data_IF_650659351424
#
_entry.id   IF_650659351424
#
_cell.length_a   1.000
_cell.length_b   1.000
_cell.length_c   1.000
_cell.angle_alpha   90.00
_cell.angle_beta   90.00
_cell.angle_gamma   90.00
#
_symmetry.space_group_name_H-M   'P 1'
#
loop_
_entity.id
_entity.type
_entity.pdbx_description
1 polymer ?
#
# COMPACT_ATOMS: atom_id res chain seq x y z
N UNK A 1 19.26 -27.34 11.44
CA UNK A 1 17.83 -27.46 12.59
C UNK A 1 17.77 -25.69 13.16
N UNK A 2 18.49 -25.17 13.26
CA UNK A 2 18.28 -23.70 14.06
C UNK A 2 18.07 -22.86 12.80
N UNK A 3 18.60 -22.60 11.64
CA UNK A 3 17.78 -21.73 10.52
C UNK A 3 16.84 -21.97 10.49
N UNK A 4 16.23 -23.20 10.35
CA UNK A 4 14.72 -23.73 10.32
C UNK A 4 13.78 -23.24 11.40
N UNK A 5 14.08 -23.21 12.70
CA UNK A 5 13.50 -22.66 13.83
C UNK A 5 13.47 -21.15 13.82
N UNK A 6 15.04 -20.67 13.16
CA UNK A 6 14.88 -19.03 12.90
C UNK A 6 13.57 -18.41 12.09
N UNK A 7 13.73 -19.26 10.69
CA UNK A 7 12.77 -19.12 9.71
C UNK A 7 11.18 -19.27 10.27
N UNK A 8 10.70 -19.61 11.30
CA UNK A 8 9.79 -20.53 12.04
C UNK A 8 9.35 -19.05 12.97
N UNK A 9 9.91 -18.06 13.35
CA UNK A 9 9.70 -17.03 14.47
C UNK A 9 8.97 -16.02 13.61
N UNK A 10 8.22 -15.49 14.12
CA UNK A 10 7.38 -14.13 13.75
C UNK A 10 8.64 -13.46 13.48
N UNK A 11 7.92 -12.50 12.20
CA UNK A 11 8.80 -11.63 11.59
C UNK A 11 9.36 -10.36 11.93
N UNK A 12 9.16 -10.01 13.48
CA UNK A 12 8.97 -8.95 14.25
C UNK A 12 10.31 -9.39 15.28
N UNK A 13 10.00 -10.89 15.60
CA UNK A 13 11.23 -11.59 16.94
C UNK A 13 12.21 -11.94 15.67
N UNK A 14 11.83 -12.48 14.42
CA UNK A 14 13.42 -12.44 13.79
C UNK A 14 14.32 -11.24 13.60
N UNK A 15 13.60 -9.84 13.23
CA UNK A 15 14.01 -8.99 13.26
C UNK A 15 15.03 -8.32 14.04
N UNK A 16 14.36 -8.82 15.25
CA UNK A 16 15.17 -8.03 16.90
C UNK A 16 16.29 -8.93 17.09
N UNK A 17 16.13 -10.59 17.06
CA UNK A 17 17.04 -11.35 17.04
C UNK A 17 18.20 -10.77 15.78
N UNK A 18 18.23 -10.76 14.93
CA UNK A 18 19.15 -10.49 14.16
C UNK A 18 19.42 -9.13 14.24
N UNK A 19 19.48 -7.86 14.69
CA UNK A 19 19.69 -6.86 15.29
C UNK A 19 20.66 -6.82 16.67
N UNK A 20 19.66 -7.76 17.37
CA UNK A 20 20.80 -7.91 19.06
C UNK A 20 21.88 -9.16 18.65
N UNK A 21 22.11 -10.16 17.51
CA UNK A 21 23.16 -10.66 17.36
C UNK A 21 23.86 -9.76 16.60
N UNK A 22 23.82 -9.01 15.54
CA UNK A 22 24.65 -8.00 15.39
C UNK A 22 25.29 -7.61 16.01
N UNK A 23 24.79 -6.72 17.19
CA UNK A 23 25.18 -5.89 17.89
C UNK A 23 26.53 -6.92 19.14
N UNK A 24 26.10 -8.11 18.98
CA UNK A 24 26.94 -8.96 19.72
C UNK A 24 28.20 -8.99 18.86
N UNK A 25 27.54 -9.53 17.98
CA UNK A 25 29.20 -9.47 16.85
C UNK A 25 29.94 -8.35 16.62
N UNK A 26 29.28 -7.45 16.83
CA UNK A 26 30.38 -5.65 16.73
C UNK A 26 30.82 -5.68 17.91
N UNK A 27 30.54 -5.85 18.96
CA UNK A 27 30.74 -5.70 20.37
C UNK A 27 31.94 -6.85 20.42
N UNK A 28 32.44 -7.72 20.01
CA UNK A 28 32.46 -8.99 20.15
C UNK A 28 34.38 -8.89 19.12
N UNK A 29 33.93 -8.12 18.36
CA UNK A 29 34.86 -8.05 17.32
C UNK A 29 35.63 -6.24 16.88
N UNK A 30 34.85 -5.56 17.95
CA UNK A 30 35.49 -4.52 18.55
C UNK A 30 37.01 -4.24 18.78
N UNK A 31 37.89 -3.95 18.34
CA UNK A 31 39.35 -4.17 19.07
C UNK A 31 39.61 -2.68 19.51
N UNK A 32 38.59 -2.00 19.25
CA UNK A 32 39.10 -0.65 19.93
C UNK A 32 38.25 -0.01 21.16
N UNK A 33 37.20 -1.02 21.25
CA UNK A 33 36.66 -1.29 22.44
C UNK A 33 37.51 -1.93 23.61
N UNK A 34 37.35 -0.70 24.70
CA UNK A 34 38.24 -1.62 25.83
C UNK A 34 37.20 -2.46 26.41
N UNK A 35 37.59 -3.20 27.52
CA UNK A 35 36.89 -4.44 28.27
C UNK A 35 35.38 -3.75 28.88
N UNK A 36 34.29 -3.93 28.62
CA UNK A 36 32.99 -3.19 29.50
C UNK A 36 33.47 -4.08 30.94
N UNK A 37 33.39 -5.03 31.44
CA UNK A 37 33.53 -5.76 32.29
C UNK A 37 35.23 -6.54 32.72
N UNK A 38 36.13 -6.20 33.35
CA UNK A 38 37.10 -7.38 33.81
C UNK A 38 36.55 -8.13 34.39
N UNK A 39 37.11 -9.14 34.61
CA UNK A 39 38.01 -9.72 33.65
C UNK A 39 37.62 -10.70 32.64
N UNK A 40 36.21 -10.22 32.62
CA UNK A 40 35.85 -10.80 30.77
C UNK A 40 36.15 -10.20 29.80
N UNK A 41 35.91 -10.65 28.71
CA UNK A 41 35.79 -10.32 27.54
C UNK A 41 34.69 -9.71 26.78
N UNK A 42 34.35 -8.50 25.73
CA UNK A 42 33.50 -7.96 25.48
C UNK A 42 32.52 -9.10 25.06
N UNK A 43 32.98 -10.43 24.42
CA UNK A 43 31.95 -11.15 23.90
C UNK A 43 31.15 -11.86 24.62
N UNK A 44 31.99 -12.52 25.82
CA UNK A 44 31.34 -13.34 26.73
C UNK A 44 30.67 -12.70 27.34
N UNK A 45 30.93 -11.35 28.02
CA UNK A 45 29.69 -10.43 28.41
C UNK A 45 28.56 -10.66 27.67
N UNK A 46 28.55 -10.51 26.26
CA UNK A 46 27.43 -9.89 25.73
C UNK A 46 26.50 -11.10 25.52
N UNK A 47 27.56 -12.48 25.54
CA UNK A 47 26.89 -13.92 25.53
C UNK A 47 25.38 -13.78 26.90
N UNK A 48 26.84 -13.48 28.16
CA UNK A 48 26.05 -14.14 29.08
C UNK A 48 25.31 -13.65 29.59
N UNK A 49 25.13 -11.71 29.32
CA UNK A 49 24.04 -11.40 29.62
C UNK A 49 22.77 -11.61 28.66
N UNK A 50 23.22 -11.59 27.43
CA UNK A 50 21.45 -11.52 26.18
C UNK A 50 21.02 -12.90 26.42
N UNK A 51 21.49 -13.87 26.94
CA UNK A 51 21.30 -16.06 26.35
C UNK A 51 19.85 -15.91 26.93
N UNK A 52 19.73 -15.42 28.50
CA UNK A 52 18.13 -15.12 28.97
C UNK A 52 16.94 -14.38 28.31
N UNK A 53 17.82 -13.51 27.58
CA UNK A 53 16.53 -12.94 26.38
C UNK A 53 16.07 -13.47 25.42
N UNK A 54 17.17 -14.07 24.63
CA UNK A 54 16.87 -14.59 23.47
C UNK A 54 16.29 -15.82 23.80
N UNK A 55 16.68 -16.67 24.41
CA UNK A 55 16.35 -18.18 25.08
C UNK A 55 15.47 -18.33 26.06
N UNK A 56 14.41 -17.98 26.16
CA UNK A 56 13.44 -17.31 27.24
C UNK A 56 12.31 -19.08 27.06
N UNK A 57 12.35 -20.34 28.47
CA UNK A 57 11.59 -21.21 27.87
C UNK A 57 10.53 -20.83 28.52
N UNK A 58 9.09 -21.20 28.31
CA UNK A 58 8.07 -21.04 29.12
C UNK A 58 8.21 -22.07 30.11
N UNK A 59 8.79 -23.14 30.43
CA UNK A 59 8.89 -23.35 32.09
C UNK A 59 10.20 -23.65 32.45
N UNK A 60 10.92 -22.55 33.51
CA UNK A 60 12.35 -22.55 33.78
C UNK A 60 12.98 -23.94 34.35
N UNK A 61 12.23 -24.63 34.69
CA UNK A 61 13.05 -26.28 35.12
C UNK A 61 13.42 -27.05 34.17
N UNK A 62 12.79 -26.50 32.72
CA UNK A 62 13.57 -27.38 31.54
C UNK A 62 14.86 -26.33 30.50
N UNK A 63 15.17 -25.33 30.93
CA UNK A 63 16.05 -25.15 30.62
C UNK A 63 17.48 -25.16 31.43
N UNK A 64 17.93 -25.91 29.89
CA UNK A 64 19.70 -26.30 30.00
C UNK A 64 20.35 -24.36 29.77
N UNK A 65 21.33 -23.97 31.13
CA UNK A 65 21.80 -22.71 30.65
C UNK A 65 23.00 -22.64 29.69
N UNK A 66 23.98 -24.13 29.99
CA UNK A 66 25.06 -24.36 29.23
C UNK A 66 24.54 -24.68 27.74
N UNK A 67 23.56 -25.33 27.55
CA UNK A 67 22.89 -25.50 26.15
C UNK A 67 22.07 -23.94 25.44
N UNK A 68 21.79 -23.24 26.60
CA UNK A 68 21.33 -22.37 25.97
C UNK A 68 22.63 -21.10 25.45
N UNK A 69 23.24 -20.87 26.28
CA UNK A 69 24.70 -20.30 26.54
C UNK A 69 25.41 -20.91 24.81
N UNK A 70 25.49 -21.99 24.84
CA UNK A 70 26.26 -22.46 23.62
C UNK A 70 25.48 -22.32 22.56
N UNK A 71 24.13 -22.34 22.23
CA UNK A 71 23.14 -21.92 20.95
C UNK A 71 23.01 -20.58 20.72
N UNK A 72 23.08 -19.18 21.74
CA UNK A 72 23.29 -18.29 21.50
C UNK A 72 24.77 -18.24 20.57
N UNK A 73 26.58 -18.14 21.39
CA UNK A 73 26.82 -18.35 20.72
C UNK A 73 27.25 -18.88 19.28
N UNK A 74 26.85 -20.11 19.13
CA UNK A 74 26.64 -20.65 18.11
C UNK A 74 25.73 -19.97 16.96
N UNK A 75 24.78 -19.24 17.09
CA UNK A 75 24.31 -18.20 16.72
C UNK A 75 24.85 -17.07 16.51
N UNK A 76 25.56 -16.41 16.86
CA UNK A 76 25.96 -15.32 17.16
C UNK A 76 27.29 -15.80 15.47
N UNK A 77 28.33 -16.61 15.81
CA UNK A 77 29.24 -16.84 14.89
C UNK A 77 28.68 -17.14 14.15
N UNK A 78 27.80 -17.75 13.54
CA UNK A 78 27.12 -18.37 12.08
C UNK A 78 25.73 -17.34 11.28
N UNK A 79 25.87 -16.09 12.26
CA UNK A 79 24.29 -15.25 12.04
C UNK A 79 24.46 -15.33 10.72
N UNK A 80 25.14 -15.03 9.68
CA UNK A 80 24.92 -14.73 8.36
C UNK A 80 23.98 -15.67 7.67
N UNK A 81 24.32 -17.59 8.34
CA UNK A 81 23.88 -18.47 7.42
C UNK A 81 22.73 -18.86 8.53
N UNK A 82 22.57 -18.67 9.83
CA UNK A 82 21.58 -19.57 10.13
C UNK A 82 20.42 -17.96 10.29
N UNK A 83 20.28 -16.51 10.00
CA UNK A 83 19.58 -16.48 10.36
C UNK A 83 18.86 -15.59 8.98
N UNK A 84 19.68 -15.85 7.61
CA UNK A 84 19.09 -15.87 6.51
C UNK A 84 17.75 -17.13 6.22
N UNK A 85 16.82 -16.51 5.19
CA UNK A 85 15.75 -17.32 4.96
C UNK A 85 16.37 -18.44 4.28
N UNK A 86 16.20 -19.94 4.37
CA UNK A 86 16.85 -20.61 3.75
C UNK A 86 16.29 -20.85 2.18
N UNK A 87 17.56 -20.49 1.48
CA UNK A 87 17.11 -20.47 -0.45
C UNK A 87 16.03 -21.89 -0.53
N UNK A 88 16.22 -22.76 -0.75
CA UNK A 88 15.40 -24.21 -0.72
C UNK A 88 13.98 -23.70 -0.61
N UNK A 89 13.83 -23.39 0.76
CA UNK A 89 12.09 -22.53 1.16
C UNK A 89 11.58 -21.50 0.22
N UNK A 90 12.40 -20.66 -0.59
CA UNK A 90 12.22 -19.62 -1.35
C UNK A 90 11.62 -20.26 -2.49
N UNK A 91 12.54 -21.28 -2.98
CA UNK A 91 11.59 -21.91 -4.13
C UNK A 91 10.69 -23.44 -3.57
N UNK A 92 9.59 -22.25 -3.50
CA UNK A 92 8.41 -22.65 -3.41
C UNK A 92 8.03 -24.13 -4.24
N UNK A 93 7.49 -24.91 -3.29
CA UNK A 93 6.86 -26.64 -4.03
C UNK A 93 6.34 -26.42 -5.50
N UNK A 94 6.98 -26.17 -6.42
CA UNK A 94 7.26 -26.09 -7.54
C UNK A 94 5.83 -26.40 -8.10
N UNK A 95 5.24 -25.18 -8.91
CA UNK A 95 3.76 -25.50 -9.42
C UNK A 95 3.52 -26.82 -10.34
N UNK A 96 2.74 -27.75 -9.75
CA UNK A 96 1.78 -28.43 -10.59
C UNK A 96 1.04 -27.40 -11.36
N UNK A 97 1.77 -27.17 -12.85
CA UNK A 97 1.45 -26.41 -13.77
C UNK A 97 0.48 -27.54 -14.47
N UNK A 98 -0.80 -27.58 -13.82
CA UNK A 98 -1.96 -27.84 -14.92
C UNK A 98 -2.33 -26.66 -15.99
N UNK A 99 -1.78 -26.98 -17.49
CA UNK A 99 -1.88 -25.57 -18.18
C UNK A 99 -3.88 -25.75 -18.19
N UNK A 100 -4.12 -24.53 -17.41
CA UNK A 100 -5.21 -24.39 -17.92
C UNK A 100 -4.71 -23.01 -18.86
N UNK A 101 -4.86 -23.56 -20.21
CA UNK A 101 -5.25 -22.72 -21.44
C UNK A 101 -6.22 -22.28 -21.46
N UNK A 102 -6.06 -21.07 -21.14
CA UNK A 102 -7.36 -19.56 -21.84
C UNK A 102 -6.62 -18.87 -22.73
N UNK A 103 -6.95 -19.43 -24.44
CA UNK A 103 -6.31 -19.21 -25.06
C UNK A 103 -6.07 -17.41 -25.19
N UNK A 104 -4.89 -17.01 -25.67
CA UNK A 104 -4.67 -16.09 -26.77
C UNK A 104 -3.19 -15.90 -27.11
N UNK A 105 -2.75 -16.80 -28.41
CA UNK A 105 -1.96 -17.15 -28.79
C UNK A 105 -1.46 -16.08 -29.89
N UNK A 106 -0.47 -15.00 -28.94
CA UNK A 106 0.66 -14.37 -30.12
C UNK A 106 1.36 -14.68 -30.28
N UNK A 107 1.92 -15.04 -31.58
CA UNK A 107 2.77 -15.82 -32.38
C UNK A 107 4.13 -15.03 -33.02
N UNK A 108 5.53 -14.86 -31.90
CA UNK A 108 6.40 -14.67 -32.07
C UNK A 108 6.94 -13.88 -31.10
N UNK A 109 6.89 -14.07 -29.43
CA UNK A 109 7.48 -14.02 -28.68
C UNK A 109 8.18 -15.17 -27.78
N UNK A 110 9.27 -15.52 -27.94
CA UNK A 110 10.28 -16.71 -27.08
C UNK A 110 9.81 -16.33 -25.38
N UNK A 111 9.74 -17.39 -24.79
CA UNK A 111 9.13 -17.40 -23.71
C UNK A 111 10.55 -17.30 -22.61
N UNK A 112 10.22 -15.56 -22.28
CA UNK A 112 11.52 -15.27 -21.70
C UNK A 112 11.17 -15.92 -19.96
N UNK A 113 11.84 -16.49 -19.14
CA UNK A 113 11.77 -16.85 -18.01
C UNK A 113 10.97 -15.96 -17.19
N UNK A 114 9.71 -15.75 -16.59
CA UNK A 114 9.49 -14.54 -16.03
C UNK A 114 9.72 -15.02 -14.72
N UNK A 115 10.65 -14.18 -13.66
CA UNK A 115 11.25 -14.35 -11.74
C UNK A 115 9.82 -14.65 -11.74
N UNK A 116 9.53 -15.81 -10.91
CA UNK A 116 8.32 -15.75 -10.24
C UNK A 116 7.80 -15.33 -9.36
N UNK A 117 7.99 -14.21 -8.93
CA UNK A 117 7.44 -13.15 -7.79
C UNK A 117 6.34 -12.36 -8.29
N UNK A 118 4.82 -12.12 -7.95
CA UNK A 118 3.82 -11.81 -8.09
C UNK A 118 4.48 -10.17 -7.60
N UNK A 119 5.02 -9.16 -8.05
CA UNK A 119 4.84 -8.08 -8.47
C UNK A 119 3.85 -7.40 -8.85
N UNK A 120 3.71 -6.69 -8.62
CA UNK A 120 2.36 -5.83 -9.21
C UNK A 120 2.72 -5.00 -10.16
N UNK A 121 2.37 -5.56 -11.42
CA UNK A 121 3.29 -4.89 -12.49
C UNK A 121 2.42 -3.04 -12.61
N UNK A 122 4.05 -2.23 -12.50
CA UNK A 122 3.33 -0.77 -12.21
C UNK A 122 2.91 -0.40 -13.92
N UNK A 123 1.54 -0.37 -13.66
CA UNK A 123 0.72 0.48 -15.22
C UNK A 123 1.08 2.08 -15.15
N UNK A 124 1.57 2.10 -16.30
CA UNK A 124 1.78 3.82 -16.58
C UNK A 124 0.49 4.30 -16.53
N UNK A 125 0.76 5.75 -15.65
CA UNK A 125 -0.36 6.50 -16.11
C UNK A 125 -1.64 6.82 -16.72
N UNK A 126 -1.00 6.41 -18.10
CA UNK A 126 -2.19 5.96 -19.09
C UNK A 126 -2.84 4.99 -19.24
N UNK A 127 -2.34 4.31 -19.03
CA UNK A 127 -2.73 2.66 -18.50
C UNK A 127 -4.11 2.92 -17.91
N UNK A 128 -3.29 3.31 -16.51
CA UNK A 128 -4.08 3.85 -15.26
C UNK A 128 -5.64 3.88 -15.85
N UNK A 129 -5.39 5.46 -16.81
CA UNK A 129 -6.53 6.45 -16.89
C UNK A 129 -7.09 5.63 -17.66
N UNK A 130 -6.26 4.91 -19.05
CA UNK A 130 -7.82 4.49 -19.79
C UNK A 130 -8.07 3.26 -19.26
N UNK A 131 -7.66 2.16 -18.43
CA UNK A 131 -8.78 1.58 -17.93
C UNK A 131 -9.16 1.77 -16.60
N UNK A 132 -8.91 2.71 -15.73
CA UNK A 132 -10.03 3.54 -15.21
C UNK A 132 -11.15 4.20 -15.84
N UNK A 133 -11.29 5.07 -16.86
CA UNK A 133 -12.36 5.73 -18.16
C UNK A 133 -12.97 4.35 -19.04
N UNK A 134 -12.18 3.08 -19.04
CA UNK A 134 -12.94 2.08 -20.08
C UNK A 134 -14.01 1.25 -19.31
N UNK A 135 -13.11 0.75 -18.25
CA UNK A 135 -14.22 0.15 -16.59
C UNK A 135 -14.95 1.09 -16.45
N UNK A 136 -14.92 2.16 -15.69
CA UNK A 136 -15.81 2.81 -14.94
C UNK A 136 -16.85 3.27 -15.71
N UNK A 137 -17.06 3.68 -16.95
CA UNK A 137 -17.67 3.89 -18.52
C UNK A 137 -18.85 2.56 -18.21
N UNK A 138 -18.28 1.28 -18.23
CA UNK A 138 -18.77 0.61 -18.58
C UNK A 138 -19.97 0.40 -17.74
N UNK A 139 -19.12 0.11 -16.49
CA UNK A 139 -19.85 0.55 -15.49
C UNK A 139 -21.07 1.36 -14.57
N UNK A 140 -20.42 2.72 -15.17
CA UNK A 140 -21.42 3.76 -15.70
C UNK A 140 -22.81 3.21 -15.95
N UNK A 141 -22.62 2.95 -17.14
CA UNK A 141 -23.97 1.83 -18.66
C UNK A 141 -24.76 0.89 -17.58
N UNK A 142 -23.21 0.24 -17.22
CA UNK A 142 -24.32 -1.09 -16.78
C UNK A 142 -25.65 -0.38 -15.49
N UNK A 143 -24.82 0.57 -14.63
CA UNK A 143 -25.96 1.36 -13.85
C UNK A 143 -26.93 1.67 -14.34
N UNK A 144 -26.80 2.71 -15.85
CA UNK A 144 -27.91 2.97 -16.26
C UNK A 144 -29.00 2.50 -16.81
N UNK A 145 -28.64 1.03 -17.07
CA UNK A 145 -29.20 -0.07 -17.99
C UNK A 145 -30.47 -0.92 -16.75
N UNK A 146 -29.63 -1.13 -15.39
CA UNK A 146 -30.08 -1.65 -14.20
C UNK A 146 -31.60 -0.63 -13.82
N UNK A 147 -31.10 0.68 -13.92
CA UNK A 147 -31.87 1.83 -13.27
C UNK A 147 -33.11 1.83 -14.94
N UNK A 148 -33.05 1.29 -16.05
CA UNK A 148 -33.90 1.29 -16.61
C UNK A 148 -34.64 0.15 -16.93
N UNK A 149 -34.30 -1.44 -16.16
CA UNK A 149 -34.64 -2.32 -16.01
C UNK A 149 -34.95 -2.69 -15.33
N UNK A 150 -34.90 -2.03 -13.95
CA UNK A 150 -35.81 -2.05 -12.76
C UNK A 150 -37.07 -1.74 -12.32
N UNK A 151 -38.06 -3.24 -12.55
CA UNK A 151 -39.25 -3.25 -12.31
C UNK A 151 -39.76 -2.84 -11.02
N UNK A 152 -39.08 -3.19 -10.08
CA UNK A 152 -39.17 -2.90 -8.53
C UNK A 152 -39.60 -1.37 -8.24
N UNK A 153 -39.06 -0.26 -9.01
CA UNK A 153 -39.38 1.32 -8.83
C UNK A 153 -40.51 2.14 -9.30
N UNK A 154 -40.96 3.14 -8.75
CA UNK A 154 -42.40 3.90 -9.17
C UNK A 154 -41.61 4.46 -10.49
N UNK A 155 -42.20 4.89 -11.09
CA UNK A 155 -42.37 5.67 -12.65
C UNK A 155 -41.83 6.87 -12.47
N UNK A 156 -41.86 7.85 -11.47
CA UNK A 156 -41.93 9.22 -10.93
C UNK A 156 -40.29 9.12 -10.15
N UNK A 157 -40.13 7.80 -9.75
CA UNK A 157 -38.86 7.80 -8.69
C UNK A 157 -37.28 7.37 -9.67
N UNK A 158 -37.93 6.16 -10.90
CA UNK A 158 -37.14 6.09 -11.97
C UNK A 158 -36.94 7.48 -13.08
N UNK A 159 -37.69 8.12 -13.49
CA UNK A 159 -37.18 9.35 -13.76
C UNK A 159 -36.83 10.45 -12.74
N UNK A 160 -36.93 11.06 -11.62
CA UNK A 160 -36.14 11.36 -10.92
C UNK A 160 -34.22 10.66 -11.08
N UNK A 161 -34.28 9.63 -10.57
CA UNK A 161 -32.83 8.82 -10.84
C UNK A 161 -32.16 9.51 -11.98
N UNK A 162 -33.15 9.01 -13.26
CA UNK A 162 -32.34 9.08 -14.51
C UNK A 162 -31.86 10.88 -15.12
N UNK A 163 -32.70 11.53 -14.63
CA UNK A 163 -32.71 13.06 -14.55
C UNK A 163 -31.05 13.52 -13.58
N UNK A 164 -31.05 12.58 -12.50
CA UNK A 164 -30.45 12.93 -11.87
C UNK A 164 -29.20 12.41 -12.47
N UNK A 165 -28.60 11.22 -13.12
CA UNK A 165 -27.68 10.48 -13.82
C UNK A 165 -27.25 11.29 -14.87
N UNK A 166 -28.28 11.77 -15.46
CA UNK A 166 -28.20 13.01 -16.95
C UNK A 166 -27.28 14.09 -16.14
N UNK A 167 -27.44 14.64 -15.04
CA UNK A 167 -26.79 15.93 -14.64
C UNK A 167 -25.92 15.41 -14.18
N UNK A 168 -25.12 14.49 -13.57
CA UNK A 168 -24.00 13.72 -13.02
C UNK A 168 -22.79 13.08 -14.12
N UNK A 169 -23.63 12.94 -15.26
CA UNK A 169 -22.70 12.30 -16.11
C UNK A 169 -23.75 12.32 -17.42
N UNK A 170 -23.48 13.64 -17.84
CA UNK A 170 -23.80 13.82 -19.33
C UNK A 170 -23.28 13.08 -20.47
N UNK A 171 -22.05 12.71 -20.26
CA UNK A 171 -21.61 12.40 -21.28
C UNK A 171 -21.84 10.61 -21.40
N UNK A 172 -21.88 9.96 -20.90
CA UNK A 172 -22.60 8.54 -20.45
C UNK A 172 -23.90 8.38 -21.14
N UNK A 173 -24.41 9.09 -20.45
CA UNK A 173 -25.97 9.43 -20.93
C UNK A 173 -26.40 9.50 -22.59
N UNK A 174 -25.61 10.28 -23.07
CA UNK A 174 -25.71 10.85 -24.35
C UNK A 174 -24.91 9.75 -25.41
N UNK A 175 -24.10 8.93 -24.74
CA UNK A 175 -23.55 7.96 -25.79
C UNK A 175 -24.78 6.90 -25.69
N UNK A 176 -25.63 6.41 -25.34
CA UNK A 176 -26.56 5.48 -25.13
C UNK A 176 -28.04 5.81 -25.57
N UNK A 177 -28.19 7.22 -25.50
CA UNK A 177 -29.15 7.83 -26.53
C UNK A 177 -28.90 8.58 -27.50
N UNK A 178 -28.00 8.54 -28.27
CA UNK A 178 -27.81 9.38 -29.33
C UNK A 178 -28.99 10.10 -30.25
N UNK A 179 -30.10 9.88 -30.22
CA UNK A 179 -31.49 10.45 -30.86
C UNK A 179 -32.03 11.52 -30.40
N UNK A 180 -31.24 11.53 -28.55
CA UNK A 180 -32.34 12.87 -27.63
C UNK A 180 -31.71 14.41 -28.21
N UNK A 181 -30.57 13.80 -28.99
CA UNK A 181 -30.24 15.71 -29.66
C UNK A 181 -30.23 16.47 -30.57
N UNK A 182 -32.00 15.48 -30.93
CA UNK A 182 -32.98 16.28 -32.18
C UNK A 182 -33.58 17.75 -31.43
N UNK A 183 -33.63 17.97 -30.59
CA UNK A 183 -34.80 18.75 -29.40
C UNK A 183 -34.19 19.13 -28.24
N UNK A 184 -33.44 20.08 -28.01
CA UNK A 184 -33.49 21.31 -26.92
C UNK A 184 -32.67 22.47 -28.34
N UNK A 185 -33.55 23.67 -28.03
CA UNK A 185 -33.12 25.35 -28.84
C UNK A 185 -31.92 25.58 -28.21
N UNK A 186 -30.84 25.96 -28.91
CA UNK A 186 -29.71 26.79 -28.42
C UNK A 186 -29.97 28.14 -26.79
N UNK A 187 -28.97 28.07 -26.06
CA UNK A 187 -29.19 29.32 -25.45
C UNK A 187 -28.35 30.46 -26.32
N UNK A 188 -29.46 31.51 -25.69
CA UNK A 188 -28.39 32.99 -26.48
C UNK A 188 -27.54 33.18 -25.62
N UNK A 189 -26.43 33.82 -26.53
CA UNK A 189 -25.04 34.10 -26.55
C UNK A 189 -24.95 35.08 -25.41
N UNK A 190 -24.18 35.34 -24.43
CA UNK A 190 -23.95 36.00 -22.86
C UNK A 190 -23.11 36.78 -23.34
N UNK A 191 -22.89 37.61 -23.25
CA UNK A 191 -22.31 39.19 -23.78
C UNK A 191 -21.01 39.24 -22.28
N UNK A 192 -19.62 39.92 -22.56
CA UNK A 192 -18.54 39.58 -21.94
C UNK A 192 -18.86 40.50 -20.70
N UNK A 193 -18.01 40.57 -19.32
CA UNK A 193 -18.39 40.39 -18.17
C UNK A 193 -17.61 41.73 -18.16
N UNK A 194 -17.16 42.92 -17.80
CA UNK A 194 -15.80 43.79 -17.67
C UNK A 194 -15.70 43.55 -15.86
N UNK A 195 -14.32 44.26 -15.37
CA UNK A 195 -13.57 44.08 -14.55
C UNK A 195 -13.80 44.79 -13.74
N UNK A 196 -14.13 45.01 -12.24
CA UNK A 196 -14.44 45.98 -11.24
C UNK A 196 -12.60 46.66 -10.93
N UNK A 197 -13.06 48.05 -10.94
CA UNK A 197 -11.70 49.15 -10.73
C UNK A 197 -12.09 49.35 -8.88
N UNK A 198 -10.72 49.22 -8.50
CA UNK A 198 -10.49 49.86 -6.99
C UNK A 198 -10.72 50.92 -6.31
N UNK A 199 -11.93 51.79 -6.08
CA UNK A 199 -12.00 52.85 -5.92
C UNK A 199 -11.16 52.97 -3.94
N UNK A 200 -10.07 54.09 -3.93
CA UNK A 200 -9.35 54.33 -2.57
C UNK A 200 -10.44 55.42 -2.04
N UNK A 201 -10.46 55.02 -0.83
CA UNK A 201 -11.07 55.92 0.06
C UNK A 201 -10.08 57.52 0.49
N UNK A 202 -11.03 58.53 0.32
CA UNK A 202 -10.63 59.60 0.43
C UNK A 202 -11.96 60.54 1.00
N UNK A 203 -11.49 60.78 2.49
CA UNK A 203 -12.12 61.71 3.65
C UNK A 203 -13.01 63.04 2.83
N UNK A 204 -14.23 63.08 3.43
CA UNK A 204 -14.81 64.24 3.79
C UNK A 204 -16.04 63.86 4.55
N UNK A 205 -16.13 65.57 5.42
CA UNK A 205 -16.26 65.70 6.93
C UNK A 205 -18.17 65.63 6.85
N UNK A 206 -18.81 65.22 7.99
CA UNK A 206 -19.91 64.90 8.50
C UNK A 206 -20.69 67.00 9.03
N UNK A 207 -21.23 67.32 8.11
CA UNK A 207 -22.06 68.66 8.73
C UNK A 207 -23.26 68.32 8.99
N UNK A 208 -23.84 68.91 10.76
CA UNK A 208 -24.47 68.94 11.52
C UNK A 208 -25.87 67.99 11.69
N UNK A 209 -26.00 67.67 13.25
CA UNK A 209 -27.07 67.87 13.77
C UNK A 209 -26.29 68.52 15.10
N UNK A 210 -27.61 69.64 15.55
CA UNK A 210 -27.44 70.52 15.86
C UNK A 210 -27.99 70.13 17.68
N UNK A 211 -28.04 71.02 18.63
CA UNK A 211 -28.01 71.19 19.97
C UNK A 211 -28.03 70.63 20.99
N UNK A 212 -27.60 70.92 22.28
CA UNK A 212 -28.42 71.01 23.74
C UNK A 212 -28.33 72.27 24.40
N UNK A 213 -29.16 72.73 24.67
CA UNK A 213 -29.68 73.67 25.98
C UNK A 213 -28.62 75.04 26.05
#
# INVERSE_FOLDING_TARGET
>A
ALQLCCALLPPLSRRRLQLLVRVVVRVAHNGQLPPLQPPMDNRSLMLESLWRCVLRPRDPSRLDEVLCRRALDFIARNHALVLRPPVHLLAGPQPRAAPVTRGLQDPGREPQLRPSHWFCRQISVSEFRAQGQSESRAALLALLDGLLDDGRMNQREKQRKIKQFRKAYPDVYRSRFPDAAGCSPAPPPRAPRRPPLLALKGALPNPFNRVRF
#
